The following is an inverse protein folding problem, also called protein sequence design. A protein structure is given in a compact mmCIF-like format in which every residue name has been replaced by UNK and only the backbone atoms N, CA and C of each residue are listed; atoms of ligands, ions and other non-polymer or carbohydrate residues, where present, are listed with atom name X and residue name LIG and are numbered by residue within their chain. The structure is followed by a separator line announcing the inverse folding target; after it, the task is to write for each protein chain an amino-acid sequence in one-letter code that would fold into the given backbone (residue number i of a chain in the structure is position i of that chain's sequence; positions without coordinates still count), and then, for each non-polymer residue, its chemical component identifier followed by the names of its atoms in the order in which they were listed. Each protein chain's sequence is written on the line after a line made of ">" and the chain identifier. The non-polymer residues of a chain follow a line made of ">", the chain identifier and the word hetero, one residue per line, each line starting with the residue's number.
data_IF_469105651465
#
_entry.id   IF_469105651465
#
_cell.length_a   1.000
_cell.length_b   1.000
_cell.length_c   1.000
_cell.angle_alpha   90.00
_cell.angle_beta   90.00
_cell.angle_gamma   90.00
#
_symmetry.space_group_name_H-M   'P 1'
#
loop_
_entity.id
_entity.type
_entity.pdbx_description
1 polymer ?
#
# COMPACT_ATOMS: atom_id res chain seq x y z
N UNK A 1 -16.61 -7.50 4.02
CA UNK A 1 -16.42 -8.14 2.89
C UNK A 1 -17.22 -7.19 1.49
N UNK A 2 -18.51 -6.59 1.95
CA UNK A 2 -18.98 -6.04 0.62
C UNK A 2 -18.15 -4.78 0.27
N UNK A 3 -17.01 -3.92 0.98
CA UNK A 3 -16.27 -3.34 0.44
C UNK A 3 -15.26 -3.95 -0.89
N UNK A 4 -14.59 -5.22 -0.22
CA UNK A 4 -13.59 -5.88 -1.38
C UNK A 4 -13.98 -6.00 -2.65
N UNK A 5 -15.31 -6.75 -2.56
CA UNK A 5 -15.97 -7.58 -3.90
C UNK A 5 -16.27 -6.02 -4.81
N UNK A 6 -16.77 -4.80 -3.81
CA UNK A 6 -16.41 -3.34 -4.81
C UNK A 6 -15.38 -2.81 -5.23
N UNK A 7 -14.26 -3.22 -4.16
CA UNK A 7 -12.61 -3.14 -4.87
C UNK A 7 -12.02 -3.70 -5.77
N UNK A 8 -12.50 -4.94 -6.21
CA UNK A 8 -11.87 -5.50 -7.24
C UNK A 8 -12.61 -5.85 -7.86
N UNK A 9 -13.86 -5.05 -7.92
CA UNK A 9 -14.67 -4.44 -9.23
C UNK A 9 -13.75 -2.85 -9.91
N UNK A 10 -13.70 -2.11 -8.93
CA UNK A 10 -13.23 -0.81 -9.28
C UNK A 10 -11.74 -1.11 -9.79
N UNK A 11 -10.98 -1.99 -9.19
CA UNK A 11 -9.57 -2.23 -9.45
C UNK A 11 -9.25 -4.08 -9.89
N UNK A 12 -9.93 -4.34 -11.02
CA UNK A 12 -9.82 -5.52 -11.38
C UNK A 12 -8.15 -6.15 -11.56
N UNK A 13 -8.17 -7.22 -11.12
CA UNK A 13 -7.24 -7.92 -11.18
C UNK A 13 -7.54 -9.53 -11.88
N UNK A 14 -6.31 -9.78 -13.24
CA UNK A 14 -6.81 -10.80 -13.30
C UNK A 14 -5.57 -11.89 -14.06
N UNK A 15 -4.84 -12.77 -13.80
CA UNK A 15 -3.49 -13.14 -14.39
C UNK A 15 -2.52 -12.67 -13.95
N UNK A 16 -2.28 -11.79 -12.86
CA UNK A 16 -1.13 -11.40 -12.49
C UNK A 16 -1.13 -10.07 -12.62
N UNK A 17 -2.33 -9.46 -13.30
CA UNK A 17 -2.21 -8.03 -13.98
C UNK A 17 -3.87 -7.66 -13.37
N UNK A 18 -3.11 -6.38 -12.49
CA UNK A 18 -4.02 -5.31 -12.04
C UNK A 18 -4.01 -4.12 -12.66
N UNK A 19 -5.39 -3.63 -13.10
CA UNK A 19 -5.56 -2.74 -13.89
C UNK A 19 -6.58 -1.55 -12.98
N UNK A 20 -6.23 -0.07 -13.02
CA UNK A 20 -6.80 0.39 -12.50
C UNK A 20 -7.31 2.11 -12.90
N UNK A 21 -7.99 2.83 -13.44
CA UNK A 21 -8.19 3.89 -14.12
C UNK A 21 -8.69 4.82 -13.61
N UNK A 22 -8.20 5.79 -12.49
CA UNK A 22 -8.57 6.50 -11.97
C UNK A 22 -9.14 8.05 -12.88
N UNK A 23 -10.69 8.57 -12.24
CA UNK A 23 -10.79 9.85 -13.30
C UNK A 23 -10.33 10.97 -12.72
N UNK A 24 -9.62 11.14 -11.05
CA UNK A 24 -8.70 11.96 -10.49
C UNK A 24 -7.68 11.52 -9.47
N UNK A 25 -6.77 11.76 -9.22
CA UNK A 25 -6.04 11.78 -7.44
C UNK A 25 -6.26 13.11 -6.56
N UNK A 26 -7.11 12.67 -5.82
CA UNK A 26 -7.17 13.64 -4.61
C UNK A 26 -6.79 13.93 -4.22
N UNK A 27 -5.43 12.99 -3.33
CA UNK A 27 -4.48 12.71 -2.93
C UNK A 27 -3.08 12.49 -3.39
N UNK A 28 -2.30 13.63 -3.90
CA UNK A 28 -1.31 12.74 -4.73
C UNK A 28 -0.18 12.77 -3.91
N UNK A 29 0.60 11.77 -3.29
CA UNK A 29 1.71 11.59 -2.50
C UNK A 29 1.53 12.01 -0.89
N UNK A 30 0.53 11.28 -0.83
CA UNK A 30 0.37 12.03 1.19
C UNK A 30 1.17 10.79 1.59
N UNK A 31 1.86 11.03 2.85
CA UNK A 31 2.48 10.22 4.02
C UNK A 31 1.61 9.85 5.00
N UNK A 32 2.01 8.83 5.41
CA UNK A 32 1.40 7.92 6.35
C UNK A 32 2.44 7.30 6.86
N UNK A 33 2.45 7.34 8.90
CA UNK A 33 3.82 6.95 9.48
C UNK A 33 3.13 5.95 10.17
N UNK A 34 3.96 4.51 9.68
CA UNK A 34 3.65 3.31 10.10
C UNK A 34 4.97 2.64 11.08
N UNK A 35 4.64 3.19 12.45
CA UNK A 35 5.93 2.49 13.61
C UNK A 35 7.09 3.07 12.83
N UNK A 36 7.08 4.18 12.77
CA UNK A 36 7.82 5.51 12.75
C UNK A 36 8.83 5.29 11.53
N UNK A 37 8.28 4.69 10.68
CA UNK A 37 8.29 4.68 8.82
C UNK A 37 7.44 5.79 8.20
N UNK A 38 7.96 6.54 7.59
CA UNK A 38 6.90 7.08 6.15
C UNK A 38 6.90 6.06 5.17
N UNK A 39 5.41 6.04 4.58
CA UNK A 39 4.88 5.37 3.53
C UNK A 39 4.16 6.31 2.97
N UNK A 40 4.61 6.26 1.06
CA UNK A 40 3.69 7.09 0.11
C UNK A 40 2.01 6.44 0.47
N UNK A 41 0.63 7.10 0.60
CA UNK A 41 -0.48 7.19 -0.10
C UNK A 41 -1.54 7.80 -0.63
N UNK A 42 -1.89 7.39 -1.39
CA UNK A 42 -2.51 7.86 -2.44
C UNK A 42 -4.21 7.96 -2.43
N UNK A 43 -5.14 8.49 -2.71
CA UNK A 43 -6.25 8.39 -3.11
C UNK A 43 -7.14 8.94 -4.10
N UNK A 44 -7.58 8.14 -4.83
CA UNK A 44 -8.52 8.38 -5.78
C UNK A 44 -9.42 8.17 -6.53
N UNK A 45 -10.43 9.02 -7.23
CA UNK A 45 -11.67 8.77 -7.81
C UNK A 45 -11.78 7.81 -8.76
N UNK A 46 -12.73 7.36 -8.26
CA UNK A 46 -13.22 6.42 -9.54
C UNK A 46 -15.15 6.36 -9.51
N UNK A 47 -15.12 6.52 -10.41
CA UNK A 47 -16.77 6.50 -10.43
C UNK A 47 -17.87 7.55 -9.29
N UNK A 48 -18.43 6.95 -8.59
CA UNK A 48 -18.88 7.79 -7.21
C UNK A 48 -18.21 7.05 -5.79
N UNK A 49 -17.05 6.29 -6.64
CA UNK A 49 -16.59 6.19 -5.20
C UNK A 49 -15.18 6.31 -5.33
N UNK A 50 -14.12 6.19 -3.73
CA UNK A 50 -13.26 6.65 -4.02
C UNK A 50 -11.97 5.52 -3.62
N UNK A 51 -10.59 5.42 -4.41
CA UNK A 51 -10.22 3.99 -3.75
C UNK A 51 -8.56 5.06 -2.76
N UNK A 52 -8.27 4.65 -2.12
CA UNK A 52 -6.93 5.44 -1.24
C UNK A 52 -6.09 3.52 -0.76
N UNK A 53 -4.91 4.05 -1.15
CA UNK A 53 -3.38 3.38 -1.46
C UNK A 53 -2.34 3.67 -0.80
N UNK A 54 -2.18 2.29 -0.45
CA UNK A 54 -0.42 2.38 0.35
C UNK A 54 0.46 2.09 -0.17
N UNK A 55 1.41 2.72 0.03
CA UNK A 55 2.87 1.39 -0.86
C UNK A 55 3.20 1.19 0.51
N UNK A 56 3.22 -0.38 0.85
CA UNK A 56 4.00 -0.91 1.78
C UNK A 56 5.28 -1.20 1.71
N UNK A 57 5.69 -0.71 -0.11
CA UNK A 57 7.06 -1.10 -0.12
C UNK A 57 6.81 -0.18 -1.79
N UNK A 58 7.82 0.77 -1.52
CA UNK A 58 7.64 1.71 -2.41
C UNK A 58 8.58 0.70 -3.42
N UNK A 59 8.44 1.40 -4.89
CA UNK A 59 9.31 0.42 -5.96
C UNK A 59 10.59 0.35 -6.11
N UNK A 60 11.32 -0.38 -6.12
CA UNK A 60 12.99 -0.96 -6.11
C UNK A 60 13.30 -0.95 -7.52
N UNK A 61 14.51 -0.28 -7.65
CA UNK A 61 15.41 -1.15 -8.69
C UNK A 61 16.02 -2.33 -8.85
N UNK A 62 16.10 -2.85 -7.33
CA UNK A 62 16.07 -4.17 -7.09
C UNK A 62 15.14 -4.77 -6.61
N UNK A 63 14.54 -6.11 -7.39
CA UNK A 63 13.75 -6.63 -6.27
C UNK A 63 13.84 -7.39 -4.88
N UNK A 64 13.09 -7.74 -4.31
CA UNK A 64 13.09 -8.25 -3.38
C UNK A 64 12.33 -9.90 -3.66
N UNK A 65 13.49 -10.54 -3.22
CA UNK A 65 13.04 -12.01 -3.47
C UNK A 65 12.57 -12.95 -2.33
N UNK A 66 11.46 -12.74 -2.68
CA UNK A 66 10.09 -13.43 -1.62
C UNK A 66 9.47 -14.66 -2.30
N UNK A 67 9.09 -16.01 -1.67
CA UNK A 67 9.10 -16.78 -2.30
C UNK A 67 7.46 -16.53 -2.99
N UNK A 68 7.16 -16.72 -3.98
CA UNK A 68 5.68 -16.29 -4.78
C UNK A 68 4.36 -16.98 -3.70
N UNK A 69 4.72 -18.04 -3.17
CA UNK A 69 3.82 -18.75 -2.34
C UNK A 69 3.18 -18.08 -1.11
N UNK A 70 4.45 -16.89 -0.41
CA UNK A 70 4.41 -16.38 0.92
C UNK A 70 3.65 -14.90 0.63
N UNK A 71 3.88 -14.61 -0.54
CA UNK A 71 3.20 -12.61 -1.38
C UNK A 71 2.02 -13.67 -1.43
N UNK A 72 1.55 -14.68 -2.04
CA UNK A 72 0.05 -15.01 -2.43
C UNK A 72 -0.11 -15.52 -1.08
N UNK A 73 0.57 -15.83 0.17
CA UNK A 73 -0.22 -16.13 1.48
C UNK A 73 -0.56 -14.59 1.86
N UNK A 74 0.52 -13.63 2.41
CA UNK A 74 0.31 -12.46 2.97
C UNK A 74 -1.35 -11.52 2.08
N UNK A 75 -0.98 -12.02 0.49
CA UNK A 75 -2.59 -11.53 -0.26
C UNK A 75 -3.35 -12.02 0.39
N UNK A 76 -3.62 -13.42 0.67
CA UNK A 76 -4.70 -13.74 0.95
C UNK A 76 -5.80 -13.19 2.49
N UNK A 77 -4.12 -12.82 3.63
CA UNK A 77 -4.37 -12.35 4.81
C UNK A 77 -5.02 -11.05 4.82
N UNK A 78 -4.19 -9.86 3.40
CA UNK A 78 -4.91 -8.65 3.35
C UNK A 78 -6.15 -8.60 2.99
N UNK A 79 -6.88 -9.81 2.21
CA UNK A 79 -7.73 -9.86 1.72
C UNK A 79 -9.03 -10.46 3.31
N UNK A 80 -8.80 -10.94 3.88
CA UNK A 80 -9.09 -11.02 5.23
C UNK A 80 -9.37 -10.17 5.90
N UNK A 81 -8.80 -8.74 5.92
CA UNK A 81 -8.90 -7.84 6.38
C UNK A 81 -9.19 -6.82 5.66
N UNK A 82 -10.02 -7.29 4.51
CA UNK A 82 -10.37 -6.36 3.59
C UNK A 82 -9.77 -5.22 2.97
N UNK A 83 -8.72 -5.50 2.63
CA UNK A 83 -7.76 -4.88 2.03
C UNK A 83 -7.88 -5.68 0.27
N UNK A 84 -7.02 -4.59 -0.70
CA UNK A 84 -7.14 -5.20 -2.11
C UNK A 84 -5.08 -5.32 -1.97
N UNK A 85 -4.85 -6.39 -2.00
CA UNK A 85 -3.22 -6.42 -2.26
C UNK A 85 -3.17 -6.24 -3.80
N UNK A 86 -2.08 -5.30 -4.12
CA UNK A 86 -1.30 -5.28 -5.15
C UNK A 86 0.10 -5.56 -5.06
N UNK A 87 0.49 -6.78 -5.14
CA UNK A 87 2.19 -6.92 -5.49
C UNK A 87 2.39 -6.42 -6.91
N UNK A 88 3.98 -6.18 -7.09
CA UNK A 88 4.07 -5.82 -8.39
C UNK A 88 5.66 -6.54 -8.19
N UNK A 89 6.16 -6.69 -9.58
CA UNK A 89 7.08 -6.91 -9.83
C UNK A 89 7.49 -6.13 -11.52
N UNK A 90 6.09 -5.35 -11.56
CA UNK A 90 6.78 -4.36 -12.58
C UNK A 90 5.44 -3.59 -12.94
N UNK A 91 5.29 -2.05 -12.77
CA UNK A 91 4.29 -1.38 -13.30
C UNK A 91 4.49 -0.03 -14.63
N UNK A 92 3.22 0.38 -14.86
CA UNK A 92 3.06 1.18 -15.73
C UNK A 92 2.14 2.38 -15.27
N UNK A 93 2.26 3.71 -15.56
CA UNK A 93 1.73 4.96 -15.62
C UNK A 93 1.66 5.65 -16.72
N UNK A 94 0.49 6.27 -17.07
CA UNK A 94 0.05 7.05 -17.70
C UNK A 94 -0.98 7.67 -17.75
N UNK A 95 -1.19 8.89 -16.93
CA UNK A 95 -1.88 9.87 -16.33
C UNK A 95 -2.50 9.08 -14.97
N UNK A 96 -3.94 8.76 -15.11
CA UNK A 96 -4.53 8.30 -13.91
C UNK A 96 -4.59 6.62 -14.64
N UNK A 97 -3.88 5.89 -15.40
CA UNK A 97 -3.69 4.65 -15.43
C UNK A 97 -2.88 3.91 -14.89
N UNK A 98 -3.05 3.00 -13.68
CA UNK A 98 -2.21 2.63 -13.44
C UNK A 98 -2.55 0.80 -13.93
N UNK A 99 -1.45 0.18 -14.19
CA UNK A 99 -1.38 -0.95 -14.69
C UNK A 99 -0.02 -1.51 -13.45
N UNK A 100 -0.05 -2.89 -12.83
CA UNK A 100 0.55 -3.52 -12.29
C UNK A 100 0.39 -4.58 -12.80
N UNK A 101 1.49 -5.21 -12.74
CA UNK A 101 2.21 -6.74 -13.17
C UNK A 101 2.63 -7.80 -12.14
N UNK A 102 2.83 -8.97 -11.51
CA UNK A 102 2.83 -9.94 -10.60
C UNK A 102 3.46 -10.74 -11.44
N UNK A 103 4.66 -11.20 -11.09
CA UNK A 103 5.43 -12.45 -12.24
C UNK A 103 6.07 -13.48 -11.06
N UNK A 104 6.90 -12.62 -9.82
CA UNK A 104 7.64 -13.33 -9.07
C UNK A 104 8.24 -12.53 -7.65
N UNK A 105 9.40 -11.50 -8.44
CA UNK A 105 10.13 -10.90 -7.10
C UNK A 105 9.55 -9.66 -7.39
N UNK A 106 9.18 -9.30 -6.06
CA UNK A 106 8.42 -7.98 -5.54
C UNK A 106 8.80 -6.98 -5.67
N UNK A 107 9.37 -5.77 -6.73
CA UNK A 107 9.62 -4.64 -6.89
C UNK A 107 8.56 -3.66 -6.03
N UNK A 108 7.34 -3.63 -5.32
CA UNK A 108 7.05 -2.71 -4.95
C UNK A 108 5.59 -3.43 -4.47
N UNK A 109 4.63 -3.05 -3.56
CA UNK A 109 3.77 -3.91 -2.85
C UNK A 109 2.87 -2.44 -2.55
N UNK A 110 1.45 -2.59 -2.61
CA UNK A 110 0.20 -1.47 -2.26
C UNK A 110 -0.95 -2.18 -2.11
N UNK A 111 -1.28 -1.64 -0.95
CA UNK A 111 -2.92 -2.41 -0.20
C UNK A 111 -4.05 -1.11 -0.61
N UNK A 112 -5.06 -1.45 -0.71
CA UNK A 112 -5.99 -0.76 -1.06
C UNK A 112 -7.35 -0.86 -0.49
N UNK A 113 -8.37 0.24 -0.06
CA UNK A 113 -9.26 0.65 0.59
C UNK A 113 -10.33 1.06 -0.39
N UNK A 114 -11.47 0.75 -0.14
CA UNK A 114 -12.66 1.56 -1.26
C UNK A 114 -13.46 2.67 -0.19
N UNK A 115 -14.20 3.43 -0.15
CA UNK A 115 -14.87 4.37 0.48
C UNK A 115 -16.17 5.61 -0.56
N UNK A 116 -17.09 5.68 -0.10
CA UNK A 116 -17.95 7.06 -0.70
C UNK A 116 -17.39 8.20 -0.71
N UNK A 117 -16.92 8.50 0.07
CA UNK A 117 -15.85 9.56 0.07
C UNK A 117 -14.37 9.31 0.36
N UNK A 118 -13.66 10.59 -0.38
CA UNK A 118 -12.22 9.96 -0.34
C UNK A 118 -11.54 10.29 1.47
N UNK A 119 -11.84 10.66 2.27
CA UNK A 119 -12.04 10.74 3.88
C UNK A 119 -12.19 9.62 4.66
N UNK A 120 -13.31 8.51 4.08
CA UNK A 120 -14.15 7.19 3.73
C UNK A 120 -13.11 5.96 3.72
N UNK A 121 -12.36 6.22 2.61
CA UNK A 121 -11.97 5.20 1.61
C UNK A 121 -9.88 5.48 2.85
N UNK A 122 -10.09 6.55 3.25
CA UNK A 122 -8.35 6.84 3.81
C UNK A 122 -8.44 6.32 5.24
N UNK A 123 -9.80 6.65 6.16
CA UNK A 123 -9.55 6.09 7.08
C UNK A 123 -9.86 4.47 7.38
N UNK A 124 -11.12 4.05 6.73
CA UNK A 124 -10.75 2.78 6.10
C UNK A 124 -9.50 1.47 5.61
N UNK A 125 -8.83 2.37 5.06
CA UNK A 125 -7.41 1.68 5.15
C UNK A 125 -6.71 1.84 6.33
N UNK A 126 -6.59 2.87 7.38
CA UNK A 126 -5.63 3.10 8.50
C UNK A 126 -5.89 1.93 9.30
N UNK A 127 -7.36 1.96 9.25
CA UNK A 127 -7.94 0.62 10.43
C UNK A 127 -7.25 -0.48 10.14
N UNK A 128 -7.75 -0.76 8.78
CA UNK A 128 -7.54 -2.20 8.21
C UNK A 128 -6.16 -2.44 8.27
N UNK A 129 -5.00 -1.55 7.78
CA UNK A 129 -3.78 -1.74 8.50
C UNK A 129 -3.00 -2.08 9.53
N UNK A 130 -3.55 -1.52 10.86
CA UNK A 130 -3.13 -1.82 12.04
C UNK A 130 -4.03 -3.10 12.10
N UNK A 131 -4.26 -3.94 11.96
CA UNK A 131 -4.72 -5.11 11.89
C UNK A 131 -4.20 -5.77 11.21
N UNK A 132 -3.50 -5.74 9.88
CA UNK A 132 -2.76 -6.63 9.03
C UNK A 132 -1.32 -6.29 9.58
N UNK A 133 -1.04 -5.46 10.24
CA UNK A 133 0.35 -5.13 10.42
C UNK A 133 1.34 -6.15 10.94
N UNK A 134 1.46 -6.87 12.06
CA UNK A 134 2.04 -7.53 12.35
C UNK A 134 2.58 -8.78 11.40
N UNK A 135 1.46 -9.10 10.22
CA UNK A 135 1.41 -9.66 9.84
C UNK A 135 2.14 -9.64 8.13
N UNK A 136 2.97 -8.21 7.84
CA UNK A 136 3.42 -8.02 7.07
C UNK A 136 4.73 -8.64 6.85
N UNK A 137 5.38 -9.19 5.60
CA UNK A 137 6.35 -9.98 5.19
C UNK A 137 7.69 -9.18 5.92
N UNK A 138 8.50 -9.85 7.04
CA UNK A 138 9.60 -9.34 7.29
C UNK A 138 10.87 -8.51 6.22
N UNK A 139 10.83 -9.29 5.12
CA UNK A 139 11.50 -9.01 3.62
C UNK A 139 11.10 -7.83 3.12
N UNK A 140 9.42 -7.09 3.11
CA UNK A 140 9.15 -6.02 3.06
C UNK A 140 9.07 -4.97 4.37
N UNK A 141 9.15 -5.00 4.95
CA UNK A 141 9.60 -4.30 5.46
C UNK A 141 10.61 -3.71 6.01
N UNK A 142 11.96 -4.93 5.99
CA UNK A 142 12.84 -5.00 5.87
C UNK A 142 13.61 -3.88 4.96
N UNK A 143 13.03 -4.18 3.46
CA UNK A 143 13.15 -3.67 2.41
C UNK A 143 13.00 -2.03 2.58
N UNK A 144 11.50 -1.73 2.84
CA UNK A 144 11.68 -0.59 3.14
C UNK A 144 12.33 0.40 3.99
N UNK A 145 13.14 -0.44 5.07
CA UNK A 145 13.98 0.46 6.18
C UNK A 145 15.05 0.52 5.20
N UNK A 146 15.74 -0.36 4.70
CA UNK A 146 16.87 -0.55 3.79
C UNK A 146 16.67 0.64 2.54
N UNK A 147 15.89 0.63 2.10
CA UNK A 147 15.31 2.13 0.97
C UNK A 147 16.01 3.18 1.95
N UNK A 148 14.28 3.65 2.95
CA UNK A 148 14.78 5.01 3.64
C UNK A 148 16.32 5.32 3.74
N UNK A 149 16.73 3.90 4.29
CA UNK A 149 18.49 4.24 5.09
C UNK A 149 19.55 4.54 3.71
N UNK A 150 18.93 4.69 2.25
CA UNK A 150 19.89 4.79 1.07
C UNK A 150 20.56 3.29 1.18
N UNK A 151 20.34 2.62 1.45
CA UNK A 151 21.30 0.49 1.03
C UNK A 151 20.25 0.24 -0.05
N UNK A 152 19.21 0.91 -0.30
CA UNK A 152 18.24 -0.08 -1.59
C UNK A 152 18.23 1.31 -2.38
N UNK A 153 18.08 1.39 -3.50
CA UNK A 153 17.71 2.18 -4.82
C UNK A 153 15.84 2.35 -5.08
N UNK A 154 15.14 3.39 -4.92
CA UNK A 154 14.07 3.41 -5.31
C UNK A 154 14.12 3.43 -7.42
N UNK A 155 12.89 2.48 -7.55
CA UNK A 155 13.23 2.88 -9.08
C UNK A 155 12.83 4.63 -9.80
N UNK A 156 11.83 5.25 -9.23
CA UNK A 156 11.68 6.50 -8.95
C UNK A 156 12.39 7.64 -8.18
N UNK A 157 12.67 8.84 -8.02
CA UNK A 157 13.44 9.35 -7.51
C UNK A 157 12.83 10.35 -6.43
N UNK A 158 11.70 11.25 -7.32
CA UNK A 158 10.59 11.68 -6.77
C UNK A 158 9.55 10.87 -5.67
N UNK A 159 9.56 9.67 -5.51
CA UNK A 159 8.84 8.46 -4.12
C UNK A 159 10.15 8.67 -3.22
N UNK A 160 11.42 8.56 -3.14
CA UNK A 160 12.10 8.70 -2.45
C UNK A 160 12.33 10.28 -1.96
N UNK A 161 12.01 11.57 -2.61
CA UNK A 161 11.89 12.41 -2.44
C UNK A 161 10.88 12.87 -1.43
N UNK A 162 9.33 12.58 -2.11
CA UNK A 162 8.63 12.29 -0.88
C UNK A 162 8.85 11.85 0.41
N UNK A 163 8.76 10.70 0.39
CA UNK A 163 9.67 10.06 1.82
C UNK A 163 10.78 10.54 2.31
N UNK A 164 11.48 11.17 1.81
CA UNK A 164 12.45 11.77 2.98
C UNK A 164 12.12 13.54 3.60
N UNK A 165 10.84 13.73 2.53
CA UNK A 165 10.38 14.94 3.13
C UNK A 165 9.69 15.03 4.66
N UNK A 166 9.93 16.52 5.72
CA UNK A 166 9.39 16.07 7.19
C UNK A 166 7.75 15.87 6.66
N UNK A 167 6.95 15.79 7.49
CA UNK A 167 5.80 15.06 7.29
C UNK A 167 5.11 16.24 7.50
N UNK A 168 4.69 16.70 6.17
CA UNK A 168 3.29 18.29 6.32
C UNK A 168 2.00 17.97 6.98
N UNK A 169 2.41 17.63 8.37
CA UNK A 169 0.88 17.78 9.57
C UNK A 169 -0.06 16.74 8.98
N UNK A 170 0.54 15.21 9.19
CA UNK A 170 -0.62 14.41 9.79
C UNK A 170 0.31 12.98 10.65
N UNK A 171 0.42 13.01 11.81
CA UNK A 171 0.81 11.48 12.19
C UNK A 171 -0.63 11.14 12.84
N UNK A 172 -0.77 9.95 11.91
CA UNK A 172 -1.79 8.57 12.93
C UNK A 172 -0.52 7.87 13.57
N UNK A 173 -0.45 8.02 14.59
CA UNK A 173 0.25 7.18 15.77
C UNK A 173 -0.60 6.22 16.13
N UNK A 174 -0.27 4.61 15.95
CA UNK A 174 -0.93 3.46 15.89
C UNK A 174 -0.99 3.33 17.75
N UNK A 175 -2.33 2.79 18.06
CA UNK A 175 -2.45 2.79 19.45
C UNK A 175 -1.35 1.89 20.13
N UNK A 176 -0.47 2.81 21.10
CA UNK A 176 0.26 2.38 22.38
C UNK A 176 -1.00 1.98 22.98
N UNK A 177 -1.37 1.04 22.99
CA UNK A 177 -0.57 0.05 24.72
C UNK A 177 -1.40 -1.16 25.03
N UNK A 178 -0.96 -2.27 25.86
CA UNK A 178 -1.23 -3.20 26.68
C UNK A 178 -0.37 -3.39 27.11
N UNK A 179 0.30 -2.81 28.11
CA UNK A 179 0.92 -3.18 29.23
C UNK A 179 -0.31 -4.29 30.25
N UNK A 180 -0.12 -5.34 30.29
CA UNK A 180 -0.88 -5.95 31.30
C UNK A 180 -0.55 -5.55 32.71
N UNK A 181 -1.34 -5.20 33.50
CA UNK A 181 -1.46 -5.39 34.87
C UNK A 181 -0.52 -6.74 35.85
N UNK A 182 0.47 -6.75 36.22
CA UNK A 182 0.76 -7.62 36.70
C UNK A 182 -0.41 -8.22 37.81
N UNK A 183 -0.96 -9.63 37.78
CA UNK A 183 -1.20 -9.83 38.89
C UNK A 183 -0.79 -10.72 39.87
#
# INVERSE_FOLDING_TARGET
>A
MADLKLLETLVPSQNGVTVFDAETQETSYGICVLDGLPYIFDTHRKDRFYVATIELLTELVIPVRIPTKRVRAFCRDARAHGLLPIPYSACFFKGNLHVYSFSGPVRGFDLGTAGTTAAQSERNLMERLNGLWPDVPPAIARAQKELLRGRRRARHAADLEVLLRPPRGERVRPASSGERPAL
#
